data_IF_691984372950
#
_entry.id   IF_691984372950
#
_cell.length_a   1.000
_cell.length_b   1.000
_cell.length_c   1.000
_cell.angle_alpha   90.00
_cell.angle_beta   90.00
_cell.angle_gamma   90.00
#
_symmetry.space_group_name_H-M   'P 1'
#
loop_
_entity.id
_entity.type
_entity.pdbx_description
1 polymer ?
2 non-polymer ?
3 non-polymer ?
4 non-polymer ?
5 water ?
#
# COMPACT_ATOMS: atom_id res chain seq x y z
N UNK A 8 7.82 15.53 21.78
CA UNK A 8 6.40 15.70 21.47
C UNK A 8 6.17 15.64 19.96
N UNK A 9 5.89 16.79 19.37
CA UNK A 9 5.65 16.87 17.92
C UNK A 9 6.95 17.16 17.18
N UNK A 10 8.01 17.40 17.94
CA UNK A 10 9.31 17.73 17.36
C UNK A 10 9.93 16.51 16.68
N UNK A 11 9.65 15.32 17.21
CA UNK A 11 10.18 14.09 16.66
C UNK A 11 9.53 13.76 15.32
N UNK A 12 8.28 14.18 15.15
CA UNK A 12 7.55 13.94 13.92
C UNK A 12 8.02 14.87 12.81
N UNK A 13 8.16 16.16 13.14
CA UNK A 13 8.61 17.15 12.16
C UNK A 13 10.04 16.87 11.71
N UNK A 14 10.85 16.35 12.63
CA UNK A 14 12.21 15.93 12.29
C UNK A 14 12.17 14.66 11.45
N UNK A 15 11.17 13.83 11.71
CA UNK A 15 10.97 12.61 10.95
C UNK A 15 10.67 12.91 9.50
N UNK A 16 9.79 13.89 9.28
CA UNK A 16 9.43 14.31 7.93
C UNK A 16 10.63 14.92 7.22
N UNK A 17 11.42 15.68 7.96
CA UNK A 17 12.60 16.35 7.42
C UNK A 17 13.65 15.34 6.96
N UNK A 18 13.86 14.30 7.76
CA UNK A 18 14.83 13.26 7.43
C UNK A 18 14.41 12.51 6.17
N UNK A 19 13.13 12.14 6.10
CA UNK A 19 12.59 11.44 4.94
C UNK A 19 12.74 12.26 3.67
N UNK A 20 12.47 13.56 3.78
CA UNK A 20 12.65 14.48 2.65
C UNK A 20 14.13 14.59 2.28
N UNK A 21 14.99 14.59 3.30
CA UNK A 21 16.41 14.72 3.11
C UNK A 21 17.02 13.55 2.36
N UNK A 22 16.60 12.34 2.70
CA UNK A 22 17.10 11.13 2.05
C UNK A 22 16.77 11.14 0.56
N UNK A 23 15.56 11.57 0.22
CA UNK A 23 15.13 11.64 -1.17
C UNK A 23 15.97 12.63 -1.97
N UNK A 24 16.32 13.75 -1.35
CA UNK A 24 17.14 14.77 -1.99
C UNK A 24 18.56 14.25 -2.20
N UNK A 25 19.09 13.52 -1.21
CA UNK A 25 20.42 12.94 -1.31
C UNK A 25 20.50 11.87 -2.40
N UNK A 26 19.36 11.23 -2.67
CA UNK A 26 19.32 10.16 -3.68
C UNK A 26 18.77 10.66 -5.01
N UNK A 27 18.60 11.98 -5.14
CA UNK A 27 18.06 12.57 -6.35
C UNK A 27 19.02 12.43 -7.53
N UNK A 28 18.48 12.32 -8.72
CA UNK A 28 19.28 12.24 -9.94
C UNK A 28 19.85 13.62 -10.29
N UNK A 29 19.13 14.65 -9.86
CA UNK A 29 19.58 16.04 -10.04
C UNK A 29 18.84 16.98 -9.10
N UNK A 30 19.49 17.34 -8.01
CA UNK A 30 18.89 18.17 -6.97
C UNK A 30 18.56 19.57 -7.47
N UNK A 31 19.33 20.04 -8.45
CA UNK A 31 19.15 21.37 -8.99
C UNK A 31 18.00 21.42 -10.00
N UNK A 32 17.46 20.25 -10.34
CA UNK A 32 16.36 20.16 -11.28
C UNK A 32 15.03 20.00 -10.56
N UNK A 33 15.09 19.89 -9.24
CA UNK A 33 13.88 19.72 -8.42
C UNK A 33 12.99 20.95 -8.49
N UNK A 34 11.77 20.75 -9.00
CA UNK A 34 10.77 21.81 -9.05
C UNK A 34 10.16 22.04 -7.68
N UNK A 35 10.41 23.22 -7.10
CA UNK A 35 9.95 23.52 -5.75
C UNK A 35 8.43 23.63 -5.66
N UNK A 36 7.80 24.05 -6.74
CA UNK A 36 6.34 24.12 -6.79
C UNK A 36 5.76 22.71 -6.73
N UNK A 37 6.34 21.81 -7.52
CA UNK A 37 5.89 20.43 -7.59
C UNK A 37 6.03 19.70 -6.25
N UNK A 38 7.26 19.65 -5.74
CA UNK A 38 7.53 18.91 -4.50
C UNK A 38 7.03 19.66 -3.28
N UNK A 39 6.86 20.98 -3.40
CA UNK A 39 6.34 21.77 -2.30
C UNK A 39 4.85 21.58 -2.15
N UNK A 40 4.14 21.61 -3.27
CA UNK A 40 2.70 21.41 -3.27
C UNK A 40 2.32 19.98 -2.94
N UNK A 41 3.09 19.03 -3.46
CA UNK A 41 2.82 17.61 -3.24
C UNK A 41 2.86 17.25 -1.76
N UNK A 42 3.87 17.78 -1.07
CA UNK A 42 3.98 17.59 0.37
C UNK A 42 2.87 18.35 1.09
N UNK A 43 2.53 19.53 0.57
CA UNK A 43 1.49 20.35 1.15
C UNK A 43 0.13 19.66 1.07
N UNK A 44 -0.14 19.01 -0.06
CA UNK A 44 -1.38 18.29 -0.26
C UNK A 44 -1.47 17.07 0.65
N UNK A 45 -0.40 16.28 0.68
CA UNK A 45 -0.38 15.07 1.51
C UNK A 45 -0.50 15.41 3.00
N UNK A 46 0.13 16.51 3.40
CA UNK A 46 0.08 16.96 4.79
C UNK A 46 -1.31 17.50 5.14
N UNK A 47 -1.86 18.32 4.25
CA UNK A 47 -3.18 18.91 4.47
C UNK A 47 -4.28 17.85 4.41
N UNK A 48 -4.09 16.85 3.55
CA UNK A 48 -5.03 15.75 3.45
C UNK A 48 -5.07 14.99 4.77
N UNK A 49 -3.90 14.76 5.35
CA UNK A 49 -3.81 14.13 6.65
C UNK A 49 -4.46 14.99 7.72
N UNK A 50 -4.20 16.29 7.66
CA UNK A 50 -4.79 17.23 8.61
C UNK A 50 -6.31 17.28 8.48
N UNK A 51 -6.79 17.19 7.24
CA UNK A 51 -8.20 17.27 6.95
C UNK A 51 -8.98 16.11 7.55
N UNK A 52 -8.58 14.88 7.20
CA UNK A 52 -9.37 13.70 7.51
C UNK A 52 -8.99 13.01 8.82
N UNK A 53 -7.94 13.50 9.49
CA UNK A 53 -7.51 12.88 10.74
C UNK A 53 -7.59 13.85 11.93
N UNK A 54 -7.63 15.15 11.64
CA UNK A 54 -7.63 16.15 12.70
C UNK A 54 -8.91 16.98 12.71
N UNK A 55 -9.15 17.69 11.61
CA UNK A 55 -10.33 18.55 11.48
C UNK A 55 -11.62 17.73 11.54
N UNK A 56 -12.56 18.14 12.43
CA UNK A 56 -13.84 17.46 12.68
C UNK A 56 -14.61 17.04 11.43
N UNK A 57 -14.82 17.96 10.49
CA UNK A 57 -15.61 17.65 9.30
C UNK A 57 -14.95 16.59 8.44
N UNK A 58 -13.64 16.70 8.26
CA UNK A 58 -12.89 15.75 7.46
C UNK A 58 -12.91 14.36 8.05
N UNK A 59 -12.97 14.28 9.37
CA UNK A 59 -13.06 13.00 10.07
C UNK A 59 -14.41 12.34 9.82
N UNK A 60 -15.44 13.17 9.66
CA UNK A 60 -16.79 12.67 9.42
C UNK A 60 -16.92 12.12 8.00
N UNK A 61 -16.28 12.78 7.05
CA UNK A 61 -16.29 12.33 5.66
C UNK A 61 -15.50 11.04 5.50
N UNK A 62 -14.45 10.88 6.30
CA UNK A 62 -13.63 9.68 6.27
C UNK A 62 -14.38 8.49 6.83
N UNK A 63 -15.11 8.71 7.92
CA UNK A 63 -15.89 7.66 8.55
C UNK A 63 -17.08 7.26 7.68
N UNK A 64 -17.62 8.23 6.94
CA UNK A 64 -18.73 7.98 6.04
C UNK A 64 -18.33 7.12 4.86
N UNK A 65 -17.14 7.37 4.34
CA UNK A 65 -16.61 6.60 3.21
C UNK A 65 -16.18 5.21 3.68
N UNK A 66 -15.66 5.15 4.91
CA UNK A 66 -15.18 3.88 5.47
C UNK A 66 -16.34 2.93 5.77
N UNK A 67 -17.41 3.47 6.34
CA UNK A 67 -18.60 2.67 6.64
C UNK A 67 -19.26 2.17 5.36
N UNK A 68 -19.20 2.98 4.31
CA UNK A 68 -19.71 2.59 3.01
C UNK A 68 -18.88 1.42 2.46
N UNK A 69 -17.57 1.53 2.61
CA UNK A 69 -16.66 0.44 2.21
C UNK A 69 -16.95 -0.81 3.05
N UNK A 70 -17.19 -0.60 4.34
CA UNK A 70 -17.48 -1.70 5.25
C UNK A 70 -18.79 -2.38 4.89
N UNK A 71 -19.74 -1.62 4.35
CA UNK A 71 -21.02 -2.17 3.94
C UNK A 71 -20.90 -3.00 2.66
N UNK A 72 -20.07 -2.54 1.74
CA UNK A 72 -19.83 -3.25 0.49
C UNK A 72 -19.19 -4.61 0.76
N UNK A 73 -18.24 -4.63 1.68
CA UNK A 73 -17.57 -5.87 2.08
C UNK A 73 -18.56 -6.90 2.61
N UNK A 74 -19.47 -6.44 3.47
CA UNK A 74 -20.49 -7.32 4.03
C UNK A 74 -21.45 -7.83 2.95
N UNK A 75 -21.73 -6.99 1.96
CA UNK A 75 -22.56 -7.39 0.83
C UNK A 75 -21.88 -8.47 0.01
N UNK A 76 -20.58 -8.29 -0.24
CA UNK A 76 -19.81 -9.25 -0.99
C UNK A 76 -19.62 -10.55 -0.24
N UNK A 77 -19.76 -10.50 1.07
CA UNK A 77 -19.60 -11.69 1.90
C UNK A 77 -20.78 -12.66 1.78
N UNK A 78 -21.85 -12.23 1.10
CA UNK A 78 -22.98 -13.11 0.83
C UNK A 78 -22.60 -14.13 -0.24
N UNK A 79 -21.68 -13.74 -1.11
CA UNK A 79 -21.19 -14.62 -2.16
C UNK A 79 -20.35 -15.76 -1.60
N UNK A 80 -19.43 -15.43 -0.70
CA UNK A 80 -18.57 -16.44 -0.09
C UNK A 80 -19.33 -17.28 0.93
N UNK A 81 -20.42 -16.71 1.46
CA UNK A 81 -21.27 -17.43 2.40
C UNK A 81 -22.05 -18.53 1.70
N UNK A 82 -22.34 -18.31 0.42
CA UNK A 82 -23.07 -19.29 -0.37
C UNK A 82 -22.18 -20.47 -0.74
N UNK A 83 -20.91 -20.19 -1.03
CA UNK A 83 -19.99 -21.22 -1.47
C UNK A 83 -19.47 -22.10 -0.34
N UNK A 84 -19.18 -21.48 0.80
CA UNK A 84 -18.52 -22.19 1.90
C UNK A 84 -19.44 -22.41 3.10
N UNK A 85 -20.67 -21.88 3.01
CA UNK A 85 -21.71 -22.16 3.98
C UNK A 85 -21.36 -22.00 5.44
N UNK A 86 -21.36 -23.12 6.17
CA UNK A 86 -21.12 -23.11 7.59
C UNK A 86 -19.67 -22.92 7.98
N UNK A 87 -18.77 -23.05 7.01
CA UNK A 87 -17.35 -22.89 7.28
C UNK A 87 -16.97 -21.43 7.49
N UNK A 88 -17.92 -20.53 7.19
CA UNK A 88 -17.72 -19.10 7.42
C UNK A 88 -18.83 -18.55 8.31
N UNK A 89 -19.44 -19.42 9.11
CA UNK A 89 -20.52 -19.01 10.00
C UNK A 89 -20.03 -18.87 11.44
N UNK A 90 -20.94 -18.48 12.34
CA UNK A 90 -20.59 -18.27 13.73
C UNK A 90 -20.34 -19.57 14.49
N UNK A 91 -20.80 -20.68 13.94
CA UNK A 91 -20.62 -21.99 14.54
C UNK A 91 -19.14 -22.38 14.57
N UNK A 92 -18.37 -21.85 13.62
CA UNK A 92 -16.94 -22.12 13.53
C UNK A 92 -16.18 -21.69 14.78
N UNK A 93 -16.61 -20.58 15.38
CA UNK A 93 -15.96 -20.06 16.57
C UNK A 93 -16.36 -20.84 17.82
N UNK A 94 -17.48 -21.56 17.73
CA UNK A 94 -17.96 -22.36 18.85
C UNK A 94 -17.26 -23.72 18.88
N UNK A 95 -16.72 -24.12 17.74
CA UNK A 95 -16.08 -25.43 17.61
C UNK A 95 -14.55 -25.34 17.68
N UNK A 96 -13.98 -24.42 16.90
CA UNK A 96 -12.54 -24.31 16.79
C UNK A 96 -11.99 -23.11 17.56
N UNK A 97 -12.90 -22.33 18.15
CA UNK A 97 -12.50 -21.16 18.90
C UNK A 97 -11.92 -20.07 18.01
N UNK A 98 -10.68 -19.68 18.30
CA UNK A 98 -9.99 -18.68 17.50
C UNK A 98 -9.61 -19.21 16.13
N UNK A 99 -9.43 -20.51 16.04
CA UNK A 99 -9.08 -21.15 14.79
C UNK A 99 -10.26 -21.39 13.88
N UNK A 100 -11.43 -20.87 14.29
CA UNK A 100 -12.63 -20.97 13.49
C UNK A 100 -12.61 -20.00 12.33
N UNK A 101 -11.78 -18.96 12.45
CA UNK A 101 -11.61 -17.98 11.40
C UNK A 101 -10.70 -18.51 10.30
N UNK A 102 -11.28 -19.06 9.25
CA UNK A 102 -10.51 -19.64 8.16
C UNK A 102 -10.15 -18.59 7.13
N UNK A 103 -8.89 -18.15 7.16
CA UNK A 103 -8.40 -17.08 6.30
C UNK A 103 -8.72 -17.31 4.83
N UNK A 104 -8.55 -18.54 4.36
CA UNK A 104 -8.73 -18.88 2.96
C UNK A 104 -10.16 -18.64 2.48
N UNK A 105 -11.11 -18.71 3.39
CA UNK A 105 -12.52 -18.55 3.03
C UNK A 105 -13.08 -17.20 3.48
N UNK A 106 -12.36 -16.55 4.40
CA UNK A 106 -12.82 -15.28 4.95
C UNK A 106 -12.25 -14.07 4.21
N UNK A 107 -10.98 -14.16 3.82
CA UNK A 107 -10.28 -13.02 3.26
C UNK A 107 -10.11 -13.11 1.74
N UNK A 108 -9.58 -14.24 1.27
CA UNK A 108 -9.31 -14.43 -0.16
C UNK A 108 -10.50 -14.24 -1.09
N UNK A 109 -11.70 -14.75 -0.73
CA UNK A 109 -12.82 -14.53 -1.65
C UNK A 109 -13.20 -13.06 -1.83
N UNK A 110 -12.81 -12.20 -0.89
CA UNK A 110 -13.11 -10.78 -0.97
C UNK A 110 -12.35 -10.14 -2.13
N UNK A 111 -11.18 -10.69 -2.46
CA UNK A 111 -10.39 -10.21 -3.59
C UNK A 111 -11.14 -10.43 -4.90
N UNK A 112 -11.92 -11.50 -4.95
CA UNK A 112 -12.68 -11.83 -6.14
C UNK A 112 -13.85 -10.88 -6.34
N UNK A 113 -14.59 -10.63 -5.28
CA UNK A 113 -15.77 -9.77 -5.34
C UNK A 113 -15.42 -8.32 -5.68
N UNK A 114 -14.39 -7.78 -5.02
CA UNK A 114 -14.01 -6.39 -5.24
C UNK A 114 -13.39 -6.18 -6.63
N UNK A 115 -12.73 -7.20 -7.15
CA UNK A 115 -12.16 -7.12 -8.49
C UNK A 115 -13.28 -7.04 -9.53
N UNK A 116 -14.37 -7.76 -9.25
CA UNK A 116 -15.54 -7.73 -10.12
C UNK A 116 -16.25 -6.39 -10.03
N UNK A 117 -16.36 -5.87 -8.81
CA UNK A 117 -17.01 -4.58 -8.58
C UNK A 117 -16.27 -3.44 -9.28
N UNK A 118 -14.95 -3.41 -9.11
CA UNK A 118 -14.12 -2.38 -9.73
C UNK A 118 -14.24 -2.45 -11.25
N UNK A 119 -14.28 -3.67 -11.79
CA UNK A 119 -14.45 -3.87 -13.23
C UNK A 119 -15.80 -3.34 -13.70
N UNK A 120 -16.82 -3.47 -12.86
CA UNK A 120 -18.14 -2.95 -13.17
C UNK A 120 -18.15 -1.42 -13.15
N UNK A 121 -17.50 -0.85 -12.15
CA UNK A 121 -17.43 0.60 -12.00
C UNK A 121 -16.61 1.24 -13.12
N UNK A 122 -15.70 0.48 -13.70
CA UNK A 122 -14.93 0.95 -14.85
C UNK A 122 -15.79 0.96 -16.11
N UNK A 123 -16.63 -0.06 -16.25
CA UNK A 123 -17.52 -0.17 -17.40
C UNK A 123 -18.55 0.95 -17.43
N UNK A 124 -19.01 1.35 -16.25
CA UNK A 124 -20.05 2.38 -16.13
C UNK A 124 -19.46 3.78 -16.28
N UNK A 125 -18.16 3.91 -16.08
CA UNK A 125 -17.49 5.20 -16.21
C UNK A 125 -17.39 5.94 -14.90
N UNK A 126 -17.77 5.27 -13.81
CA UNK A 126 -17.71 5.86 -12.48
C UNK A 126 -16.28 6.10 -12.05
N UNK A 127 -15.43 5.09 -12.25
CA UNK A 127 -14.02 5.18 -11.88
C UNK A 127 -13.31 6.28 -12.68
N UNK A 128 -13.52 6.28 -13.99
CA UNK A 128 -12.89 7.27 -14.86
C UNK A 128 -13.30 8.69 -14.48
N UNK A 129 -14.52 8.84 -13.97
CA UNK A 129 -15.03 10.13 -13.56
C UNK A 129 -14.29 10.65 -12.33
N UNK A 130 -14.10 9.79 -11.34
CA UNK A 130 -13.42 10.15 -10.11
C UNK A 130 -11.93 10.41 -10.35
N UNK A 131 -11.31 9.53 -11.14
CA UNK A 131 -9.89 9.65 -11.48
C UNK A 131 -9.61 10.96 -12.22
N UNK A 132 -10.51 11.33 -13.13
CA UNK A 132 -10.35 12.54 -13.93
C UNK A 132 -10.38 13.79 -13.07
N UNK A 133 -11.17 13.76 -12.00
CA UNK A 133 -11.27 14.90 -11.10
C UNK A 133 -10.04 15.01 -10.20
N UNK A 134 -9.68 13.91 -9.56
CA UNK A 134 -8.52 13.87 -8.66
C UNK A 134 -7.22 14.10 -9.43
N UNK A 135 -7.08 13.42 -10.56
CA UNK A 135 -5.89 13.54 -11.38
C UNK A 135 -5.75 14.92 -12.00
N UNK A 136 -6.88 15.56 -12.29
CA UNK A 136 -6.87 16.89 -12.86
C UNK A 136 -6.46 17.95 -11.86
N UNK A 137 -6.89 17.78 -10.61
CA UNK A 137 -6.54 18.71 -9.56
C UNK A 137 -5.07 18.64 -9.19
N UNK A 138 -4.49 17.44 -9.33
CA UNK A 138 -3.09 17.24 -9.01
C UNK A 138 -2.17 17.95 -10.00
N UNK A 139 -2.42 17.76 -11.29
CA UNK A 139 -1.57 18.34 -12.33
C UNK A 139 -1.69 19.86 -12.37
N UNK A 140 -2.85 20.38 -11.98
CA UNK A 140 -3.09 21.82 -12.00
C UNK A 140 -2.42 22.50 -10.82
N UNK A 141 -2.19 21.74 -9.76
CA UNK A 141 -1.60 22.27 -8.53
C UNK A 141 -0.10 21.98 -8.43
N UNK A 142 0.34 20.90 -9.07
CA UNK A 142 1.74 20.48 -8.96
C UNK A 142 2.53 20.77 -10.23
N UNK A 143 1.83 20.89 -11.35
CA UNK A 143 2.48 21.14 -12.63
C UNK A 143 2.95 19.85 -13.28
N UNK A 144 2.62 18.73 -12.67
CA UNK A 144 2.95 17.42 -13.23
C UNK A 144 2.16 17.18 -14.51
N UNK A 145 2.63 16.25 -15.34
CA UNK A 145 1.99 15.99 -16.62
C UNK A 145 0.63 15.31 -16.44
N UNK A 146 -0.15 15.29 -17.51
CA UNK A 146 -1.51 14.74 -17.50
C UNK A 146 -1.52 13.24 -17.18
N UNK A 147 -0.66 12.50 -17.87
CA UNK A 147 -0.67 11.04 -17.78
C UNK A 147 -0.25 10.54 -16.40
N UNK A 148 0.83 11.08 -15.85
CA UNK A 148 1.34 10.62 -14.56
C UNK A 148 0.42 11.01 -13.41
N UNK A 149 -0.38 12.05 -13.62
CA UNK A 149 -1.32 12.52 -12.61
C UNK A 149 -2.53 11.59 -12.51
N UNK A 150 -3.01 11.15 -13.68
CA UNK A 150 -4.16 10.24 -13.73
C UNK A 150 -3.78 8.87 -13.18
N UNK A 151 -2.57 8.43 -13.46
CA UNK A 151 -2.08 7.14 -12.96
C UNK A 151 -1.91 7.18 -11.45
N UNK A 152 -1.56 8.35 -10.92
CA UNK A 152 -1.41 8.52 -9.48
C UNK A 152 -2.77 8.47 -8.79
N UNK A 153 -3.76 9.12 -9.38
CA UNK A 153 -5.12 9.12 -8.83
C UNK A 153 -5.77 7.76 -8.97
N UNK A 154 -5.50 7.08 -10.09
CA UNK A 154 -6.04 5.75 -10.32
C UNK A 154 -5.50 4.75 -9.31
N UNK A 155 -4.25 4.97 -8.87
CA UNK A 155 -3.58 4.06 -7.95
C UNK A 155 -4.20 4.05 -6.56
N UNK A 156 -5.08 5.00 -6.29
CA UNK A 156 -5.78 5.05 -5.01
C UNK A 156 -6.76 3.89 -4.89
N UNK A 157 -7.32 3.46 -6.02
CA UNK A 157 -8.37 2.46 -6.01
C UNK A 157 -7.92 1.11 -6.59
N UNK A 158 -7.01 1.14 -7.56
CA UNK A 158 -6.55 -0.09 -8.20
C UNK A 158 -5.05 -0.29 -8.04
N UNK A 159 -4.57 -1.47 -8.47
CA UNK A 159 -3.19 -1.86 -8.27
C UNK A 159 -2.19 -1.23 -9.20
N UNK A 160 -0.91 -1.54 -8.98
CA UNK A 160 0.19 -0.92 -9.70
C UNK A 160 0.22 -1.27 -11.18
N UNK A 161 -0.42 -2.37 -11.55
CA UNK A 161 -0.43 -2.81 -12.94
C UNK A 161 -1.71 -2.39 -13.67
N UNK A 162 -2.76 -2.13 -12.90
CA UNK A 162 -4.05 -1.74 -13.47
C UNK A 162 -4.17 -0.23 -13.61
N UNK A 163 -3.46 0.51 -12.75
CA UNK A 163 -3.52 1.97 -12.76
C UNK A 163 -3.01 2.63 -14.05
N UNK A 164 -1.88 2.17 -14.60
CA UNK A 164 -1.43 2.85 -15.82
C UNK A 164 -2.30 2.58 -17.06
N UNK A 165 -3.27 1.67 -16.92
CA UNK A 165 -4.13 1.31 -18.05
C UNK A 165 -5.00 2.47 -18.50
N UNK A 166 -5.24 3.42 -17.62
CA UNK A 166 -6.06 4.59 -17.95
C UNK A 166 -5.28 5.58 -18.82
N UNK A 167 -3.96 5.40 -18.89
CA UNK A 167 -3.12 6.23 -19.72
C UNK A 167 -2.21 5.36 -20.59
N UNK A 168 -2.75 4.23 -21.02
CA UNK A 168 -2.01 3.22 -21.77
C UNK A 168 -1.30 3.73 -23.04
N UNK A 169 -1.98 4.52 -23.90
CA UNK A 169 -1.27 4.91 -25.12
C UNK A 169 -0.20 5.98 -24.92
N UNK A 170 -0.02 6.47 -23.70
CA UNK A 170 0.95 7.52 -23.43
C UNK A 170 2.21 6.97 -22.77
N UNK A 171 2.13 5.74 -22.28
CA UNK A 171 3.24 5.10 -21.58
C UNK A 171 4.49 4.85 -22.44
N UNK A 172 4.33 4.37 -23.70
CA UNK A 172 5.56 4.08 -24.46
C UNK A 172 6.42 5.30 -24.76
N UNK A 173 5.85 6.50 -24.73
CA UNK A 173 6.60 7.70 -25.12
C UNK A 173 6.81 8.69 -23.98
N UNK A 174 6.39 8.34 -22.77
CA UNK A 174 6.56 9.25 -21.65
C UNK A 174 8.00 9.27 -21.17
N UNK A 175 8.40 10.40 -20.58
CA UNK A 175 9.78 10.61 -20.15
C UNK A 175 10.17 9.64 -19.02
N UNK A 176 11.47 9.56 -18.75
CA UNK A 176 11.98 8.72 -17.68
C UNK A 176 11.42 9.14 -16.33
N UNK A 177 11.26 10.46 -16.16
CA UNK A 177 10.68 11.00 -14.94
C UNK A 177 9.21 10.63 -14.81
N UNK A 178 8.51 10.63 -15.94
CA UNK A 178 7.10 10.24 -15.97
C UNK A 178 6.94 8.76 -15.65
N UNK A 179 7.74 7.92 -16.31
CA UNK A 179 7.70 6.48 -16.10
C UNK A 179 8.03 6.13 -14.66
N UNK A 180 9.00 6.85 -14.08
CA UNK A 180 9.40 6.64 -12.70
C UNK A 180 8.28 7.00 -11.74
N UNK A 181 7.57 8.09 -12.05
CA UNK A 181 6.44 8.52 -11.23
C UNK A 181 5.29 7.52 -11.29
N UNK A 182 5.06 6.96 -12.47
CA UNK A 182 4.04 5.93 -12.65
C UNK A 182 4.37 4.70 -11.80
N UNK A 183 5.64 4.30 -11.82
CA UNK A 183 6.10 3.19 -11.00
C UNK A 183 5.92 3.50 -9.51
N UNK A 184 6.30 4.72 -9.12
CA UNK A 184 6.21 5.14 -7.72
C UNK A 184 4.77 5.22 -7.24
N UNK A 185 3.87 5.62 -8.13
CA UNK A 185 2.46 5.73 -7.78
C UNK A 185 1.88 4.39 -7.38
N UNK A 186 2.34 3.33 -8.02
CA UNK A 186 1.88 1.99 -7.74
C UNK A 186 2.54 1.39 -6.51
N UNK A 187 3.80 1.76 -6.29
CA UNK A 187 4.56 1.23 -5.17
C UNK A 187 4.19 1.90 -3.84
N UNK A 188 3.67 3.12 -3.94
CA UNK A 188 3.31 3.89 -2.75
C UNK A 188 1.90 3.56 -2.28
N UNK A 189 1.12 2.91 -3.14
CA UNK A 189 -0.26 2.60 -2.83
C UNK A 189 -0.54 1.10 -2.82
N UNK A 190 -1.79 0.74 -2.57
CA UNK A 190 -2.22 -0.65 -2.65
C UNK A 190 -3.32 -0.80 -3.70
N UNK A 191 -4.28 -1.69 -3.44
CA UNK A 191 -5.40 -1.88 -4.35
C UNK A 191 -6.69 -2.08 -3.56
N UNK A 192 -7.82 -1.77 -4.20
CA UNK A 192 -9.12 -1.86 -3.56
C UNK A 192 -9.45 -3.26 -3.07
N UNK A 193 -8.99 -4.27 -3.80
CA UNK A 193 -9.24 -5.65 -3.44
C UNK A 193 -8.54 -6.06 -2.17
N UNK A 194 -7.22 -5.85 -2.13
CA UNK A 194 -6.43 -6.23 -0.97
C UNK A 194 -6.74 -5.35 0.24
N UNK A 195 -7.23 -4.13 -0.02
CA UNK A 195 -7.64 -3.22 1.04
C UNK A 195 -8.77 -3.85 1.87
N UNK A 196 -9.74 -4.42 1.16
CA UNK A 196 -10.87 -5.08 1.81
C UNK A 196 -10.40 -6.34 2.51
N UNK A 197 -9.33 -6.94 2.01
CA UNK A 197 -8.73 -8.11 2.62
C UNK A 197 -8.10 -7.76 3.96
N UNK A 198 -7.31 -6.68 3.97
CA UNK A 198 -6.66 -6.22 5.19
C UNK A 198 -7.69 -5.78 6.21
N UNK A 199 -8.78 -5.19 5.72
CA UNK A 199 -9.89 -4.77 6.58
C UNK A 199 -10.56 -5.97 7.21
N UNK A 200 -10.63 -7.07 6.46
CA UNK A 200 -11.23 -8.31 6.94
C UNK A 200 -10.32 -9.02 7.93
N UNK A 201 -9.07 -8.57 8.01
CA UNK A 201 -8.09 -9.17 8.90
C UNK A 201 -7.96 -8.39 10.21
N UNK A 202 -8.63 -7.25 10.28
CA UNK A 202 -8.66 -6.47 11.51
C UNK A 202 -8.12 -5.06 11.39
N UNK A 203 -7.47 -4.76 10.27
CA UNK A 203 -6.91 -3.43 10.05
C UNK A 203 -8.01 -2.39 9.89
N UNK A 204 -7.88 -1.29 10.62
CA UNK A 204 -8.87 -0.21 10.59
C UNK A 204 -9.02 0.36 9.18
N UNK A 205 -10.26 0.37 8.70
CA UNK A 205 -10.55 0.82 7.34
C UNK A 205 -10.22 2.31 7.16
N UNK A 206 -10.46 3.10 8.20
CA UNK A 206 -10.17 4.52 8.18
C UNK A 206 -8.70 4.79 7.85
N UNK A 207 -7.82 3.95 8.37
CA UNK A 207 -6.40 4.08 8.11
C UNK A 207 -6.06 3.66 6.69
N UNK A 208 -6.72 2.60 6.22
CA UNK A 208 -6.49 2.08 4.87
C UNK A 208 -6.93 3.06 3.79
N UNK A 209 -8.11 3.66 4.00
CA UNK A 209 -8.63 4.63 3.04
C UNK A 209 -7.78 5.89 3.03
N UNK A 210 -7.42 6.37 4.22
CA UNK A 210 -6.59 7.57 4.36
C UNK A 210 -5.25 7.40 3.66
N UNK A 211 -4.56 6.30 3.96
CA UNK A 211 -3.25 6.04 3.38
C UNK A 211 -3.32 5.88 1.87
N UNK A 212 -4.45 5.38 1.38
CA UNK A 212 -4.64 5.19 -0.06
C UNK A 212 -4.72 6.54 -0.78
N UNK A 213 -5.47 7.47 -0.21
CA UNK A 213 -5.62 8.81 -0.79
C UNK A 213 -4.34 9.63 -0.65
N UNK A 214 -3.63 9.43 0.45
CA UNK A 214 -2.38 10.16 0.71
C UNK A 214 -1.23 9.62 -0.14
N UNK A 215 -1.46 8.48 -0.79
CA UNK A 215 -0.44 7.87 -1.64
C UNK A 215 -0.29 8.59 -2.97
N UNK A 216 -1.37 9.22 -3.43
CA UNK A 216 -1.35 9.93 -4.70
C UNK A 216 -0.43 11.17 -4.66
N UNK A 217 -0.57 12.05 -3.65
CA UNK A 217 0.42 13.13 -3.65
C UNK A 217 1.77 12.68 -3.12
N UNK A 218 1.76 11.72 -2.20
CA UNK A 218 2.99 11.20 -1.62
C UNK A 218 3.85 10.48 -2.63
N UNK A 219 3.21 9.77 -3.55
CA UNK A 219 3.92 9.07 -4.61
C UNK A 219 4.59 10.03 -5.56
N UNK A 220 3.86 11.07 -5.97
CA UNK A 220 4.38 12.10 -6.84
C UNK A 220 5.46 12.92 -6.15
N UNK A 221 5.33 13.06 -4.83
CA UNK A 221 6.27 13.85 -4.05
C UNK A 221 7.70 13.30 -4.13
N UNK A 222 7.88 12.05 -3.76
CA UNK A 222 9.21 11.45 -3.72
C UNK A 222 9.69 11.01 -5.11
N UNK A 223 8.77 10.92 -6.06
CA UNK A 223 9.13 10.60 -7.43
C UNK A 223 9.80 11.81 -8.08
N UNK A 224 9.26 12.99 -7.81
CA UNK A 224 9.79 14.23 -8.37
C UNK A 224 10.97 14.75 -7.55
N UNK A 225 11.12 14.22 -6.34
CA UNK A 225 12.27 14.55 -5.51
C UNK A 225 13.50 13.75 -5.95
N UNK A 226 13.30 12.45 -6.15
CA UNK A 226 14.39 11.55 -6.52
C UNK A 226 14.64 11.51 -8.01
N UNK A 227 13.62 11.81 -8.79
CA UNK A 227 13.74 11.83 -10.25
C UNK A 227 12.97 13.00 -10.86
N UNK A 228 13.54 14.22 -10.76
CA UNK A 228 12.91 15.41 -11.32
C UNK A 228 12.82 15.36 -12.84
N UNK A 229 11.85 16.06 -13.41
CA UNK A 229 11.70 16.09 -14.86
C UNK A 229 12.80 16.95 -15.49
N UNK A 230 13.59 16.33 -16.36
CA UNK A 230 14.65 17.03 -17.08
C UNK A 230 14.35 17.05 -18.56
N UNK A 231 13.35 16.28 -18.98
CA UNK A 231 12.92 16.26 -20.37
C UNK A 231 11.63 17.06 -20.55
N UNK A 232 11.05 16.96 -21.73
CA UNK A 232 9.79 17.65 -22.00
C UNK A 232 8.67 16.65 -22.30
N UNK A 233 7.70 16.55 -21.36
CA UNK A 233 6.54 15.67 -21.52
C UNK A 233 5.66 16.07 -22.70
N UNK A 234 4.68 15.22 -23.03
CA UNK A 234 3.79 15.50 -24.14
C UNK A 234 2.35 15.71 -23.66
N UNK A 235 1.51 16.23 -24.55
CA UNK A 235 0.10 16.50 -24.26
C UNK A 235 -0.06 17.39 -23.03
N UNK A 247 -12.64 -3.10 -23.74
CA UNK A 247 -13.90 -2.91 -23.03
C UNK A 247 -14.87 -4.05 -23.31
N UNK A 248 -15.39 -4.68 -22.24
CA UNK A 248 -16.36 -5.78 -22.35
C UNK A 248 -17.63 -5.38 -23.11
N UNK A 249 -18.32 -6.35 -23.67
CA UNK A 249 -19.52 -6.10 -24.46
C UNK A 249 -20.66 -5.51 -23.62
N UNK A 250 -20.72 -5.92 -22.37
CA UNK A 250 -21.75 -5.43 -21.46
C UNK A 250 -21.29 -5.44 -20.00
N UNK A 251 -22.17 -4.98 -19.11
CA UNK A 251 -21.83 -4.83 -17.70
C UNK A 251 -21.66 -6.19 -17.01
N UNK A 252 -22.37 -7.20 -17.52
CA UNK A 252 -22.27 -8.55 -16.95
C UNK A 252 -20.94 -9.19 -17.33
N UNK A 253 -20.48 -8.92 -18.55
CA UNK A 253 -19.18 -9.41 -19.00
C UNK A 253 -18.06 -8.77 -18.21
N UNK A 254 -18.25 -7.50 -17.85
CA UNK A 254 -17.27 -6.76 -17.06
C UNK A 254 -17.10 -7.41 -15.68
N UNK A 255 -18.22 -7.77 -15.07
CA UNK A 255 -18.20 -8.41 -13.75
C UNK A 255 -17.51 -9.77 -13.81
N UNK A 256 -17.79 -10.52 -14.87
CA UNK A 256 -17.22 -11.85 -15.06
C UNK A 256 -15.70 -11.78 -15.23
N UNK A 257 -15.25 -10.83 -16.03
CA UNK A 257 -13.83 -10.63 -16.25
C UNK A 257 -13.10 -10.21 -14.99
N UNK A 258 -13.76 -9.37 -14.19
CA UNK A 258 -13.20 -8.92 -12.93
C UNK A 258 -13.06 -10.06 -11.93
N UNK A 259 -14.09 -10.91 -11.88
CA UNK A 259 -14.08 -12.07 -10.99
C UNK A 259 -12.96 -13.02 -11.36
N UNK A 260 -12.72 -13.17 -12.66
CA UNK A 260 -11.66 -14.04 -13.17
C UNK A 260 -10.28 -13.54 -12.74
N UNK A 261 -10.06 -12.23 -12.92
CA UNK A 261 -8.80 -11.61 -12.52
C UNK A 261 -8.59 -11.69 -11.01
N UNK A 262 -9.68 -11.50 -10.27
CA UNK A 262 -9.63 -11.59 -8.82
C UNK A 262 -9.35 -13.00 -8.34
N UNK A 263 -9.89 -13.98 -9.05
CA UNK A 263 -9.64 -15.38 -8.74
C UNK A 263 -8.16 -15.71 -8.88
N UNK A 264 -7.57 -15.28 -9.99
CA UNK A 264 -6.16 -15.50 -10.25
C UNK A 264 -5.30 -14.83 -9.18
N UNK A 265 -5.72 -13.64 -8.75
CA UNK A 265 -5.02 -12.90 -7.70
C UNK A 265 -5.14 -13.63 -6.37
N UNK A 266 -6.34 -14.11 -6.06
CA UNK A 266 -6.61 -14.79 -4.80
C UNK A 266 -5.79 -16.09 -4.69
N UNK A 267 -5.60 -16.76 -5.82
CA UNK A 267 -4.81 -17.98 -5.84
C UNK A 267 -3.33 -17.67 -5.66
N UNK A 268 -2.87 -16.57 -6.26
CA UNK A 268 -1.48 -16.16 -6.14
C UNK A 268 -1.13 -15.74 -4.72
N UNK A 269 -2.02 -14.97 -4.10
CA UNK A 269 -1.80 -14.50 -2.73
C UNK A 269 -1.76 -15.67 -1.75
N UNK A 270 -2.72 -16.58 -1.89
CA UNK A 270 -2.81 -17.75 -1.02
C UNK A 270 -1.59 -18.65 -1.09
N UNK A 271 -1.12 -18.89 -2.32
CA UNK A 271 0.06 -19.72 -2.52
C UNK A 271 1.31 -19.05 -1.96
N UNK A 272 1.36 -17.72 -2.10
CA UNK A 272 2.48 -16.94 -1.58
C UNK A 272 2.52 -16.99 -0.06
N UNK A 273 1.35 -16.89 0.57
CA UNK A 273 1.27 -16.90 2.02
C UNK A 273 1.64 -18.27 2.60
N UNK A 274 1.30 -19.34 1.90
CA UNK A 274 1.70 -20.69 2.35
C UNK A 274 3.21 -20.83 2.31
N UNK A 275 3.80 -20.40 1.19
CA UNK A 275 5.24 -20.52 0.99
C UNK A 275 6.04 -19.60 1.92
N UNK A 276 5.74 -18.30 1.87
CA UNK A 276 6.51 -17.31 2.62
C UNK A 276 6.48 -17.54 4.13
N UNK A 277 5.28 -17.73 4.68
CA UNK A 277 5.14 -18.01 6.10
C UNK A 277 5.83 -19.32 6.46
N UNK A 278 5.71 -20.30 5.58
CA UNK A 278 6.40 -21.57 5.74
C UNK A 278 7.90 -21.41 5.68
N UNK A 279 8.36 -20.55 4.78
CA UNK A 279 9.80 -20.29 4.63
C UNK A 279 10.35 -19.53 5.82
N UNK A 280 9.58 -18.57 6.33
CA UNK A 280 9.96 -17.82 7.52
C UNK A 280 10.11 -18.76 8.72
N UNK A 281 9.21 -19.73 8.82
CA UNK A 281 9.28 -20.73 9.87
C UNK A 281 10.54 -21.58 9.72
N UNK A 282 10.92 -21.85 8.49
CA UNK A 282 12.15 -22.60 8.19
C UNK A 282 13.37 -21.77 8.51
N UNK A 283 13.31 -20.48 8.18
CA UNK A 283 14.40 -19.55 8.46
C UNK A 283 14.62 -19.43 9.97
N UNK A 284 13.52 -19.31 10.71
CA UNK A 284 13.59 -19.21 12.18
C UNK A 284 14.21 -20.45 12.81
N UNK A 285 13.95 -21.61 12.23
CA UNK A 285 14.52 -22.86 12.71
C UNK A 285 16.03 -22.88 12.51
N UNK A 286 16.47 -22.40 11.36
CA UNK A 286 17.89 -22.35 11.05
C UNK A 286 18.59 -21.26 11.85
N UNK A 287 17.91 -20.12 12.00
CA UNK A 287 18.45 -19.00 12.78
C UNK A 287 18.61 -19.36 14.25
N UNK A 288 17.81 -20.31 14.72
CA UNK A 288 17.91 -20.78 16.09
C UNK A 288 19.15 -21.60 16.31
N UNK A 289 19.54 -22.37 15.29
CA UNK A 289 20.73 -23.19 15.37
C UNK A 289 21.99 -22.40 15.11
N UNK A 290 21.92 -21.49 14.14
CA UNK A 290 23.06 -20.63 13.82
C UNK A 290 23.34 -19.65 14.94
N UNK A 291 22.28 -19.02 15.44
CA UNK A 291 22.40 -18.07 16.54
C UNK A 291 22.88 -18.72 17.82
N UNK A 292 22.56 -20.00 17.97
CA UNK A 292 22.97 -20.75 19.15
C UNK A 292 24.49 -20.86 19.25
N UNK A 293 25.17 -20.80 18.11
CA UNK A 293 26.61 -20.85 18.07
C UNK A 293 27.23 -19.61 18.72
N UNK A 294 26.44 -18.53 18.77
CA UNK A 294 26.91 -17.28 19.34
C UNK A 294 26.14 -16.93 20.62
N UNK A 295 25.61 -17.96 21.28
CA UNK A 295 24.92 -17.78 22.55
C UNK A 295 23.55 -17.13 22.43
N UNK A 296 22.96 -17.23 21.24
CA UNK A 296 21.63 -16.68 21.01
C UNK A 296 20.74 -17.68 20.29
N UNK A 297 20.34 -18.76 20.99
CA UNK A 297 19.51 -19.81 20.37
C UNK A 297 18.08 -19.37 20.12
N UNK A 298 17.67 -18.25 20.72
CA UNK A 298 16.32 -17.74 20.56
C UNK A 298 16.22 -16.81 19.36
N UNK A 299 17.30 -16.73 18.58
CA UNK A 299 17.36 -15.84 17.43
C UNK A 299 16.32 -16.20 16.38
N UNK A 300 15.56 -15.18 15.94
CA UNK A 300 14.55 -15.38 14.90
C UNK A 300 14.60 -14.26 13.88
N UNK A 301 13.81 -14.39 12.82
CA UNK A 301 13.75 -13.38 11.77
C UNK A 301 13.12 -12.09 12.30
N UNK A 302 12.20 -12.23 13.25
CA UNK A 302 11.50 -11.08 13.82
C UNK A 302 12.45 -10.21 14.63
N UNK A 303 13.40 -10.83 15.32
CA UNK A 303 14.35 -10.10 16.15
C UNK A 303 15.31 -9.30 15.28
N UNK A 304 15.76 -9.90 14.18
CA UNK A 304 16.66 -9.22 13.25
C UNK A 304 16.00 -8.00 12.61
N UNK A 305 14.78 -8.19 12.11
CA UNK A 305 14.04 -7.12 11.47
C UNK A 305 13.68 -6.02 12.45
N UNK A 306 13.29 -6.41 13.66
CA UNK A 306 12.93 -5.46 14.70
C UNK A 306 14.11 -4.63 15.16
N UNK A 307 15.27 -5.28 15.27
CA UNK A 307 16.48 -4.61 15.72
C UNK A 307 17.06 -3.69 14.64
N UNK A 308 16.74 -3.98 13.39
CA UNK A 308 17.31 -3.26 12.26
C UNK A 308 16.40 -2.13 11.78
N UNK A 309 15.12 -2.21 12.10
CA UNK A 309 14.15 -1.20 11.66
C UNK A 309 13.62 -0.36 12.82
N UNK A 310 14.11 -0.63 14.02
CA UNK A 310 13.71 0.13 15.20
C UNK A 310 14.06 1.62 15.10
N UNK A 311 15.26 1.97 14.60
CA UNK A 311 15.51 3.41 14.43
C UNK A 311 14.55 4.09 13.46
N UNK A 312 14.15 3.36 12.42
CA UNK A 312 13.23 3.90 11.42
C UNK A 312 11.83 4.06 12.01
N UNK A 313 11.42 3.11 12.84
CA UNK A 313 10.12 3.18 13.50
C UNK A 313 10.10 4.33 14.51
N UNK A 314 11.19 4.47 15.25
CA UNK A 314 11.33 5.55 16.22
C UNK A 314 11.35 6.91 15.54
N UNK A 315 11.87 6.93 14.31
CA UNK A 315 12.02 8.18 13.57
C UNK A 315 10.68 8.72 13.06
N UNK A 316 9.71 7.83 12.88
CA UNK A 316 8.42 8.22 12.32
C UNK A 316 7.34 8.38 13.40
N UNK A 317 7.73 8.31 14.66
CA UNK A 317 6.82 8.62 15.75
C UNK A 317 6.46 7.51 16.70
N UNK A 318 7.06 6.34 16.52
CA UNK A 318 6.79 5.21 17.41
C UNK A 318 7.62 5.33 18.68
N UNK A 319 6.96 5.25 19.84
CA UNK A 319 7.60 5.32 21.16
C UNK A 319 8.79 4.37 21.28
N UNK A 320 9.78 4.76 22.09
CA UNK A 320 11.03 4.02 22.23
C UNK A 320 10.83 2.56 22.65
N UNK A 321 9.85 2.33 23.51
CA UNK A 321 9.59 0.98 24.02
C UNK A 321 8.69 0.16 23.11
N UNK A 322 8.32 0.73 21.97
CA UNK A 322 7.47 0.04 21.02
C UNK A 322 8.09 0.02 19.62
N UNK A 323 9.28 0.61 19.50
CA UNK A 323 9.94 0.73 18.21
C UNK A 323 10.42 -0.62 17.66
N UNK A 324 10.87 -1.48 18.56
CA UNK A 324 11.39 -2.79 18.16
C UNK A 324 10.30 -3.68 17.58
N UNK A 325 9.16 -3.74 18.27
CA UNK A 325 8.02 -4.52 17.81
C UNK A 325 7.49 -3.96 16.49
N UNK A 326 7.42 -2.64 16.40
CA UNK A 326 6.95 -1.98 15.19
C UNK A 326 7.93 -2.17 14.03
N UNK A 327 9.20 -2.35 14.37
CA UNK A 327 10.23 -2.56 13.36
C UNK A 327 10.10 -3.91 12.68
N UNK A 328 9.55 -4.88 13.40
CA UNK A 328 9.36 -6.22 12.86
C UNK A 328 8.39 -6.22 11.69
N UNK A 329 7.30 -5.49 11.84
CA UNK A 329 6.23 -5.43 10.85
C UNK A 329 6.64 -4.60 9.63
N UNK A 330 7.26 -3.45 9.89
CA UNK A 330 7.73 -2.57 8.83
C UNK A 330 8.83 -3.24 8.00
N UNK A 331 9.74 -3.92 8.69
CA UNK A 331 10.83 -4.62 8.03
C UNK A 331 10.34 -5.79 7.19
N UNK A 332 9.37 -6.54 7.71
CA UNK A 332 8.83 -7.70 7.01
C UNK A 332 8.10 -7.27 5.75
N UNK A 333 7.47 -6.10 5.80
CA UNK A 333 6.77 -5.54 4.65
C UNK A 333 7.76 -5.18 3.53
N UNK A 334 8.95 -4.74 3.94
CA UNK A 334 9.98 -4.33 2.99
C UNK A 334 10.68 -5.52 2.35
N UNK A 335 11.08 -6.49 3.16
CA UNK A 335 11.84 -7.64 2.69
C UNK A 335 10.97 -8.69 2.00
N UNK A 336 9.65 -8.59 2.21
CA UNK A 336 8.72 -9.52 1.58
C UNK A 336 7.61 -8.75 0.88
N UNK A 337 6.47 -8.62 1.55
CA UNK A 337 5.38 -7.78 1.08
C UNK A 337 4.47 -7.39 2.24
N UNK A 338 3.56 -6.45 1.99
CA UNK A 338 2.70 -5.92 3.04
C UNK A 338 1.64 -6.91 3.49
N UNK A 339 1.30 -7.86 2.62
CA UNK A 339 0.29 -8.86 2.95
C UNK A 339 0.82 -9.79 4.05
N UNK A 340 2.09 -10.17 3.93
CA UNK A 340 2.74 -11.01 4.94
C UNK A 340 2.88 -10.24 6.25
N UNK A 341 3.23 -8.96 6.15
CA UNK A 341 3.39 -8.10 7.32
C UNK A 341 2.06 -7.95 8.06
N UNK A 342 1.00 -7.66 7.32
CA UNK A 342 -0.33 -7.51 7.89
C UNK A 342 -0.81 -8.79 8.56
N UNK A 343 -0.38 -9.93 8.02
CA UNK A 343 -0.76 -11.22 8.56
C UNK A 343 -0.16 -11.46 9.94
N UNK A 344 1.00 -10.84 10.19
CA UNK A 344 1.68 -10.99 11.46
C UNK A 344 1.31 -9.85 12.42
N UNK A 345 0.75 -8.78 11.87
CA UNK A 345 0.38 -7.61 12.66
C UNK A 345 -1.08 -7.69 13.11
N UNK A 346 -1.88 -8.45 12.37
CA UNK A 346 -3.30 -8.59 12.68
C UNK A 346 -3.61 -9.12 14.10
N UNK A 347 -2.84 -10.11 14.60
CA UNK A 347 -3.13 -10.54 15.98
C UNK A 347 -2.89 -9.46 17.02
N UNK A 348 -2.11 -8.44 16.68
CA UNK A 348 -1.82 -7.34 17.61
C UNK A 348 -2.97 -6.33 17.65
N UNK A 349 -3.98 -6.56 16.82
CA UNK A 349 -5.13 -5.68 16.77
C UNK A 349 -6.32 -6.25 17.52
N UNK A 350 -6.18 -7.50 17.98
CA UNK A 350 -7.24 -8.16 18.72
C UNK A 350 -7.00 -8.06 20.23
N UNK A 351 -7.90 -8.63 21.01
CA UNK A 351 -7.77 -8.61 22.46
C UNK A 351 -6.75 -9.64 22.94
N UNK A 352 -6.46 -10.62 22.08
CA UNK A 352 -5.50 -11.66 22.40
C UNK A 352 -4.13 -11.33 21.83
N UNK A 353 -3.74 -10.06 21.92
CA UNK A 353 -2.45 -9.61 21.41
C UNK A 353 -1.33 -9.93 22.38
N UNK A 354 -0.22 -10.47 21.87
CA UNK A 354 0.95 -10.78 22.71
C UNK A 354 1.57 -9.52 23.31
N UNK A 355 1.47 -8.41 22.60
CA UNK A 355 1.95 -7.12 23.09
C UNK A 355 0.92 -6.03 22.84
N UNK A 356 0.44 -5.42 23.91
CA UNK A 356 -0.53 -4.34 23.80
C UNK A 356 0.14 -3.05 23.36
N UNK A 357 -0.19 -2.59 22.17
CA UNK A 357 0.40 -1.38 21.60
C UNK A 357 -0.52 -0.18 21.75
N UNK A 358 0.06 1.01 21.80
CA UNK A 358 -0.73 2.24 21.88
C UNK A 358 -1.49 2.45 20.57
N UNK A 359 -2.59 3.20 20.64
CA UNK A 359 -3.43 3.41 19.48
C UNK A 359 -2.70 4.19 18.38
N UNK A 360 -1.77 5.05 18.79
CA UNK A 360 -0.99 5.82 17.83
C UNK A 360 0.01 4.91 17.11
N UNK A 361 0.59 3.98 17.86
CA UNK A 361 1.53 3.02 17.30
C UNK A 361 0.83 2.10 16.31
N UNK A 362 -0.41 1.72 16.64
CA UNK A 362 -1.22 0.90 15.75
C UNK A 362 -1.50 1.63 14.45
N UNK A 363 -1.69 2.95 14.54
CA UNK A 363 -1.97 3.77 13.36
C UNK A 363 -0.73 3.90 12.48
N UNK A 364 0.41 4.16 13.11
CA UNK A 364 1.67 4.33 12.38
C UNK A 364 2.03 3.06 11.61
N UNK A 365 1.93 1.91 12.27
CA UNK A 365 2.21 0.63 11.63
C UNK A 365 1.24 0.37 10.47
N UNK A 366 -0.02 0.71 10.68
CA UNK A 366 -1.05 0.54 9.65
C UNK A 366 -0.75 1.38 8.41
N UNK A 367 -0.33 2.62 8.62
CA UNK A 367 -0.02 3.53 7.53
C UNK A 367 1.29 3.14 6.84
N UNK A 368 2.30 2.78 7.62
CA UNK A 368 3.62 2.46 7.09
C UNK A 368 3.62 1.15 6.30
N UNK A 369 2.63 0.30 6.55
CA UNK A 369 2.53 -0.97 5.86
C UNK A 369 1.68 -0.85 4.59
N UNK A 370 0.84 0.17 4.54
CA UNK A 370 -0.12 0.33 3.45
C UNK A 370 0.56 0.75 2.15
N UNK A 371 1.20 -0.21 1.48
CA UNK A 371 1.86 0.06 0.22
C UNK A 371 2.46 -1.19 -0.41
N UNK A 372 2.56 -1.20 -1.73
CA UNK A 372 3.13 -2.33 -2.46
C UNK A 372 4.65 -2.20 -2.60
N UNK A 373 5.23 -1.29 -1.82
CA UNK A 373 6.66 -1.01 -1.92
C UNK A 373 7.51 -2.18 -1.42
N UNK A 374 7.97 -3.01 -2.35
CA UNK A 374 8.91 -4.08 -2.05
C UNK A 374 9.65 -4.50 -3.32
N UNK A 375 10.68 -5.34 -3.14
CA UNK A 375 11.53 -5.74 -4.26
C UNK A 375 10.81 -6.62 -5.28
N UNK A 376 9.89 -7.45 -4.79
CA UNK A 376 9.16 -8.36 -5.66
C UNK A 376 8.19 -7.64 -6.59
N UNK A 377 7.80 -6.42 -6.18
CA UNK A 377 6.87 -5.63 -6.99
C UNK A 377 7.55 -5.10 -8.26
N UNK A 378 8.88 -5.11 -8.26
CA UNK A 378 9.64 -4.70 -9.45
C UNK A 378 9.39 -5.67 -10.60
N UNK A 379 9.47 -6.97 -10.31
CA UNK A 379 9.23 -8.00 -11.31
C UNK A 379 7.80 -7.91 -11.82
N UNK A 380 6.88 -7.57 -10.94
CA UNK A 380 5.48 -7.41 -11.31
C UNK A 380 5.30 -6.19 -12.22
N UNK A 381 6.03 -5.13 -11.92
CA UNK A 381 6.00 -3.93 -12.75
C UNK A 381 6.59 -4.18 -14.12
N UNK A 382 7.61 -5.05 -14.18
CA UNK A 382 8.23 -5.42 -15.44
C UNK A 382 7.26 -6.16 -16.36
N UNK A 383 6.34 -6.91 -15.77
CA UNK A 383 5.36 -7.67 -16.53
C UNK A 383 4.15 -6.85 -16.92
N UNK A 384 3.51 -6.25 -15.91
CA UNK A 384 2.30 -5.47 -16.14
C UNK A 384 2.55 -4.18 -16.90
N UNK A 385 3.35 -3.30 -16.32
CA UNK A 385 3.67 -2.02 -16.94
C UNK A 385 4.54 -2.19 -18.18
N UNK A 386 5.34 -3.26 -18.17
CA UNK A 386 6.24 -3.54 -19.28
C UNK A 386 5.52 -4.02 -20.52
N UNK A 387 4.36 -4.65 -20.34
CA UNK A 387 3.57 -5.13 -21.47
C UNK A 387 2.93 -3.96 -22.22
N UNK A 388 2.80 -2.84 -21.52
CA UNK A 388 2.23 -1.63 -22.12
C UNK A 388 3.28 -0.89 -22.94
N UNK A 389 4.55 -1.20 -22.68
CA UNK A 389 5.66 -0.59 -23.40
C UNK A 389 6.87 -1.50 -23.34
N UNK A 390 6.92 -2.50 -24.24
CA UNK A 390 7.96 -3.54 -24.25
C UNK A 390 9.38 -2.99 -24.47
N UNK A 391 9.49 -1.85 -25.14
CA UNK A 391 10.80 -1.25 -25.39
C UNK A 391 11.25 -0.38 -24.22
N UNK A 392 10.50 -0.43 -23.12
CA UNK A 392 10.82 0.38 -21.95
C UNK A 392 11.10 -0.47 -20.72
N UNK A 393 11.16 -1.79 -20.91
CA UNK A 393 11.43 -2.71 -19.81
C UNK A 393 12.83 -2.50 -19.24
N UNK A 394 13.75 -1.99 -20.06
CA UNK A 394 15.09 -1.69 -19.61
C UNK A 394 15.10 -0.56 -18.60
N UNK A 395 14.29 0.46 -18.85
CA UNK A 395 14.19 1.61 -17.96
C UNK A 395 13.52 1.23 -16.65
N UNK A 396 12.53 0.35 -16.73
CA UNK A 396 11.81 -0.09 -15.54
C UNK A 396 12.73 -0.86 -14.60
N UNK A 397 13.54 -1.75 -15.16
CA UNK A 397 14.48 -2.53 -14.38
C UNK A 397 15.59 -1.65 -13.79
N UNK A 398 15.96 -0.62 -14.54
CA UNK A 398 17.03 0.28 -14.10
C UNK A 398 16.60 1.15 -12.92
N UNK A 399 15.35 1.61 -12.96
CA UNK A 399 14.83 2.51 -11.92
C UNK A 399 14.07 1.76 -10.85
N UNK A 400 14.07 0.43 -10.93
CA UNK A 400 13.32 -0.42 -10.02
C UNK A 400 13.61 -0.19 -8.55
N UNK A 401 14.88 -0.27 -8.18
CA UNK A 401 15.27 -0.13 -6.78
C UNK A 401 14.95 1.25 -6.21
N UNK A 402 15.30 2.30 -6.97
CA UNK A 402 15.03 3.66 -6.54
C UNK A 402 13.53 3.94 -6.38
N UNK A 403 12.73 3.31 -7.24
CA UNK A 403 11.29 3.47 -7.19
C UNK A 403 10.70 2.83 -5.93
N UNK A 404 11.28 1.71 -5.51
CA UNK A 404 10.86 1.04 -4.29
C UNK A 404 11.19 1.90 -3.07
N UNK A 405 12.39 2.48 -3.09
CA UNK A 405 12.82 3.38 -2.02
C UNK A 405 11.89 4.58 -1.92
N UNK A 406 11.54 5.15 -3.07
CA UNK A 406 10.61 6.28 -3.12
C UNK A 406 9.24 5.89 -2.58
N UNK A 407 8.77 4.71 -2.96
CA UNK A 407 7.49 4.21 -2.48
C UNK A 407 7.52 3.96 -0.98
N UNK A 408 8.66 3.52 -0.48
CA UNK A 408 8.85 3.29 0.94
C UNK A 408 8.79 4.61 1.71
N UNK A 409 9.49 5.62 1.19
CA UNK A 409 9.51 6.94 1.80
C UNK A 409 8.12 7.55 1.87
N UNK A 410 7.30 7.26 0.86
CA UNK A 410 5.94 7.80 0.81
C UNK A 410 5.08 7.19 1.90
N UNK A 411 5.21 5.88 2.11
CA UNK A 411 4.48 5.20 3.18
C UNK A 411 4.93 5.68 4.55
N UNK A 412 6.24 5.87 4.70
CA UNK A 412 6.80 6.34 5.97
C UNK A 412 6.38 7.78 6.26
N UNK A 413 6.30 8.60 5.22
CA UNK A 413 5.85 9.98 5.37
C UNK A 413 4.40 10.04 5.80
N UNK A 414 3.56 9.21 5.17
CA UNK A 414 2.15 9.14 5.50
C UNK A 414 1.95 8.67 6.94
N UNK A 415 2.84 7.78 7.39
CA UNK A 415 2.78 7.26 8.75
C UNK A 415 3.19 8.33 9.76
N UNK A 416 4.17 9.14 9.38
CA UNK A 416 4.63 10.23 10.23
C UNK A 416 3.56 11.30 10.36
N UNK A 417 2.93 11.64 9.23
CA UNK A 417 1.85 12.60 9.22
C UNK A 417 0.68 12.13 10.07
N UNK A 418 0.32 10.85 9.90
CA UNK A 418 -0.77 10.26 10.65
C UNK A 418 -0.49 10.27 12.15
N UNK A 419 0.73 9.93 12.52
CA UNK A 419 1.14 9.91 13.92
C UNK A 419 1.19 11.31 14.51
N UNK A 420 1.40 12.30 13.66
CA UNK A 420 1.48 13.69 14.10
C UNK A 420 0.12 14.19 14.58
N UNK A 421 -0.91 13.99 13.77
CA UNK A 421 -2.25 14.47 14.10
C UNK A 421 -3.00 13.51 15.02
N UNK A 422 -2.31 12.45 15.45
CA UNK A 422 -2.90 11.48 16.37
C UNK A 422 -2.08 11.40 17.66
#
# INVERSE_FOLDING_TARGET
>A
GPAVPRMSLFMSCCGMAVLLGIAVLLSSNRKAINLRTVGGAFAIQFSLGAFILYVPWGQELLRGFSDAVSNVINYGNDGTSFLFGGLVSGKMFEVFGGGGFIFAFRVLPTLIFFSALISVLYYLGVMQWVIRILGGGLQKALGTSRAESMSAAANIFVGQTEAPLVVRPFVPKMTQSELFAVMCGGLASIAGGVLAGYASMGVKIEYLVAASFMAAPGGLLFAKLMMPETEKPQDNEDITLDGGDDKPANVIDAAAGGASAGLQLALNVGAMLIAFIGLIALINGMLGGIGGWFGMPELKLEMLLGWLFAPLAFLIGVPWNEATVAGEFIGLKTVANEFVAYSQFAPYLTEAAPVVLSEKTKAIISFALCGFANLSSIAILLGGLGSLAPKRRGDIARMGVKAVIAGTLSNLMAATIAGFFLSF
#
